data_IF_727708562426
#
_entry.id   IF_727708562426
#
_cell.length_a   1.000
_cell.length_b   1.000
_cell.length_c   1.000
_cell.angle_alpha   90.00
_cell.angle_beta   90.00
_cell.angle_gamma   90.00
#
_symmetry.space_group_name_H-M   'P 1'
#
loop_
_entity.id
_entity.type
_entity.pdbx_description
1 polymer ?
#
# COMPACT_ATOMS: atom_id res chain seq x y z
N UNK A 1 -12.62 17.60 -11.97
CA UNK A 1 -13.65 16.77 -11.19
C UNK A 1 -13.25 15.11 -10.66
N UNK A 2 -12.84 15.01 -9.35
CA UNK A 2 -12.36 13.49 -8.85
C UNK A 2 -13.21 12.89 -9.61
N UNK A 3 -12.76 11.34 -10.22
CA UNK A 3 -13.82 10.64 -10.41
C UNK A 3 -14.23 9.77 -8.97
N UNK A 4 -15.46 9.48 -9.36
CA UNK A 4 -16.65 8.72 -8.34
C UNK A 4 -15.68 7.57 -7.97
N UNK A 5 -14.96 7.25 -6.49
CA UNK A 5 -14.20 6.19 -5.96
C UNK A 5 -15.09 4.66 -6.19
N UNK A 6 -14.48 3.75 -6.74
CA UNK A 6 -15.33 2.95 -7.26
C UNK A 6 -15.68 1.91 -5.85
N UNK A 7 -17.23 0.89 -5.73
CA UNK A 7 -17.23 0.41 -4.87
C UNK A 7 -16.16 -0.68 -4.24
N UNK A 8 -16.13 -0.39 -2.74
CA UNK A 8 -15.14 -1.44 -2.40
C UNK A 8 -15.54 -2.98 -2.43
N UNK A 9 -14.93 -3.68 -3.23
CA UNK A 9 -15.17 -5.10 -3.20
C UNK A 9 -15.50 -6.18 -2.09
N UNK A 10 -16.63 -6.75 -1.52
CA UNK A 10 -17.15 -7.85 -0.91
C UNK A 10 -16.09 -8.97 -1.31
N UNK A 11 -15.33 -9.48 -0.32
CA UNK A 11 -14.40 -10.40 -0.19
C UNK A 11 -15.45 -11.60 0.08
N UNK A 12 -15.30 -13.26 -0.44
CA UNK A 12 -15.83 -14.30 -0.31
C UNK A 12 -15.46 -15.37 0.02
N UNK A 13 -16.24 -16.70 0.64
CA UNK A 13 -15.23 -17.86 0.15
C UNK A 13 -13.76 -17.80 1.03
N UNK A 14 -12.85 -18.73 0.19
CA UNK A 14 -11.56 -18.67 0.84
C UNK A 14 -10.78 -17.23 0.76
N UNK A 15 -11.05 -16.06 0.19
CA UNK A 15 -10.14 -15.28 0.34
C UNK A 15 -11.06 -14.43 1.26
N UNK A 16 -12.27 -13.91 1.69
CA UNK A 16 -12.49 -13.93 2.90
C UNK A 16 -11.88 -14.33 4.28
N UNK A 17 -11.67 -15.78 4.41
CA UNK A 17 -11.14 -16.85 5.31
C UNK A 17 -9.26 -15.86 5.67
N UNK A 18 -9.02 -15.83 4.26
CA UNK A 18 -7.18 -15.65 3.95
C UNK A 18 -7.14 -14.40 4.75
N UNK A 19 -8.00 -13.46 4.42
CA UNK A 19 -8.02 -11.89 4.63
C UNK A 19 -8.29 -11.63 5.91
N UNK A 20 -8.94 -12.61 6.83
CA UNK A 20 -9.29 -12.79 8.32
C UNK A 20 -8.00 -13.12 8.83
N UNK A 21 -7.33 -14.51 8.43
CA UNK A 21 -5.90 -14.82 9.00
C UNK A 21 -4.83 -13.89 9.24
N UNK A 22 -4.87 -12.85 7.75
CA UNK A 22 -4.11 -12.10 7.60
C UNK A 22 -4.35 -10.93 8.40
N UNK A 23 -5.35 -10.19 9.04
CA UNK A 23 -5.56 -9.04 9.57
C UNK A 23 -5.62 -9.58 11.08
N UNK A 24 -5.35 -10.94 11.40
CA UNK A 24 -5.21 -11.13 13.15
C UNK A 24 -3.31 -10.65 12.96
N UNK A 25 -2.90 -11.05 11.90
CA UNK A 25 -1.29 -10.79 12.20
C UNK A 25 -1.13 -9.62 11.22
N UNK A 26 -0.92 -8.28 11.27
CA UNK A 26 -0.70 -7.21 11.03
C UNK A 26 0.95 -6.98 11.25
N UNK A 27 1.84 -7.59 10.01
CA UNK A 27 2.96 -7.64 9.88
C UNK A 27 3.06 -5.84 10.22
N UNK A 28 3.83 -5.00 10.86
CA UNK A 28 4.09 -3.91 11.30
C UNK A 28 5.61 -3.89 9.92
N UNK A 29 5.50 -3.01 9.20
CA UNK A 29 6.90 -3.07 8.32
C UNK A 29 7.80 -2.84 9.28
N UNK A 30 9.39 -3.35 8.95
CA UNK A 30 10.01 -2.91 10.41
C UNK A 30 10.37 -1.33 9.82
N UNK A 31 11.73 -1.41 10.76
CA UNK A 31 12.19 0.21 10.65
C UNK A 31 13.30 0.41 9.59
N UNK A 32 14.13 -0.80 9.08
CA UNK A 32 14.63 -0.74 8.19
C UNK A 32 14.03 -0.59 6.84
N UNK A 33 12.81 -1.31 6.54
CA UNK A 33 12.44 -1.55 5.14
C UNK A 33 11.52 -0.25 5.25
N UNK A 34 11.10 0.11 6.12
CA UNK A 34 10.46 1.81 6.49
C UNK A 34 11.70 2.66 5.85
N UNK A 35 13.05 2.63 6.37
CA UNK A 35 13.96 3.75 5.66
C UNK A 35 14.49 3.23 4.33
N UNK A 36 14.39 1.97 3.87
CA UNK A 36 14.65 1.72 2.46
C UNK A 36 13.98 2.40 1.52
N UNK A 37 12.52 2.25 2.10
CA UNK A 37 11.33 2.69 1.14
C UNK A 37 11.27 4.50 0.90
N UNK A 38 11.68 4.83 2.30
CA UNK A 38 11.84 6.75 2.15
C UNK A 38 13.17 6.98 1.58
N UNK A 39 14.46 5.83 1.62
CA UNK A 39 15.37 6.64 0.98
C UNK A 39 14.93 6.79 -1.05
N UNK A 40 14.41 5.60 -1.28
CA UNK A 40 13.86 4.78 -2.77
C UNK A 40 13.12 6.14 -2.95
N UNK A 41 12.02 6.36 -2.46
CA UNK A 41 11.38 7.57 -2.36
C UNK A 41 11.80 8.86 -2.90
N UNK A 42 12.87 9.42 -1.82
CA UNK A 42 13.47 11.11 -1.86
C UNK A 42 14.25 10.25 -2.93
N UNK A 43 15.04 9.38 -3.49
CA UNK A 43 15.75 9.43 -4.83
C UNK A 43 14.97 9.13 -5.86
N UNK A 44 13.96 8.68 -5.73
CA UNK A 44 13.01 8.63 -7.29
C UNK A 44 12.05 10.29 -7.45
N UNK A 45 11.93 10.94 -6.02
CA UNK A 45 11.65 12.37 -6.43
C UNK A 45 12.47 13.27 -6.86
N UNK A 46 14.16 13.50 -6.51
CA UNK A 46 14.91 13.81 -6.75
C UNK A 46 15.37 13.61 -8.31
N UNK A 47 15.14 12.73 -9.04
CA UNK A 47 15.00 12.44 -10.27
C UNK A 47 14.05 12.92 -11.48
N UNK A 48 12.56 12.68 -10.80
CA UNK A 48 11.82 13.39 -10.94
C UNK A 48 11.41 14.49 -11.50
N UNK A 49 11.93 14.91 -12.95
CA UNK A 49 11.05 16.29 -13.15
C UNK A 49 9.63 16.21 -13.29
N UNK A 50 8.36 16.46 -12.34
CA UNK A 50 7.12 16.79 -12.65
C UNK A 50 7.06 18.12 -12.88
N UNK A 51 7.15 18.62 -14.38
CA UNK A 51 6.71 19.08 -15.13
C UNK A 51 4.99 18.89 -14.74
N UNK A 52 4.01 20.08 -14.54
CA UNK A 52 2.65 19.55 -14.02
C UNK A 52 1.62 20.97 -15.50
#
# INVERSE_FOLDING_TARGET
MARPIAETPVLRGKDAALFRERMKNVKKISDEERKKMNESFEYIKSISNFKW
#
